data_IF_017395115787
#
_entry.id   IF_017395115787
#
_cell.length_a   1.000
_cell.length_b   1.000
_cell.length_c   1.000
_cell.angle_alpha   90.00
_cell.angle_beta   90.00
_cell.angle_gamma   90.00
#
_symmetry.space_group_name_H-M   'P 1'
#
loop_
_entity.id
_entity.type
_entity.pdbx_description
1 polymer ?
#
# COMPACT_ATOMS: atom_id res chain seq x y z
N UNK A 1 4.44 26.55 4.03
CA UNK A 1 5.67 25.82 3.49
C UNK A 1 6.58 26.59 2.86
N UNK A 2 7.44 26.59 3.29
CA UNK A 2 9.24 27.43 2.99
C UNK A 2 10.17 26.11 2.38
N UNK A 3 10.82 26.50 1.81
CA UNK A 3 12.08 25.33 1.16
C UNK A 3 12.92 24.86 2.45
N UNK A 4 13.41 25.57 3.47
CA UNK A 4 14.06 24.99 4.11
C UNK A 4 13.26 24.06 4.93
N UNK A 5 11.83 24.36 5.51
CA UNK A 5 11.23 23.06 5.82
C UNK A 5 11.01 22.31 5.16
N UNK A 6 10.99 22.41 3.63
CA UNK A 6 10.66 21.07 2.59
C UNK A 6 11.76 19.92 2.61
N UNK A 7 13.19 20.84 2.59
CA UNK A 7 14.33 19.85 2.39
C UNK A 7 14.15 19.31 4.19
N UNK A 8 13.76 19.95 5.29
CA UNK A 8 13.56 18.96 6.40
C UNK A 8 13.05 17.83 6.57
N UNK A 9 11.22 17.85 5.81
CA UNK A 9 10.77 17.23 5.91
C UNK A 9 11.33 15.59 4.50
N UNK A 10 12.32 16.27 3.75
CA UNK A 10 12.98 15.23 2.50
C UNK A 10 13.92 14.34 3.24
N UNK A 11 14.70 14.97 4.24
CA UNK A 11 15.59 14.64 5.12
C UNK A 11 15.01 13.67 6.11
N UNK A 12 13.58 14.19 6.82
CA UNK A 12 12.88 12.84 7.20
C UNK A 12 12.21 11.68 6.84
N UNK A 13 12.21 12.18 5.38
CA UNK A 13 11.53 10.58 4.92
C UNK A 13 12.73 10.14 4.69
N UNK A 14 13.58 10.79 3.81
CA UNK A 14 15.01 9.76 3.22
C UNK A 14 15.29 8.81 4.93
N UNK A 15 15.87 8.88 5.76
CA UNK A 15 15.70 8.58 7.08
C UNK A 15 14.82 7.37 7.44
N UNK A 16 13.44 7.95 6.97
CA UNK A 16 12.83 6.59 7.44
C UNK A 16 12.08 5.47 6.48
N UNK A 17 12.38 6.19 5.10
CA UNK A 17 12.97 4.79 4.41
C UNK A 17 13.93 3.84 4.50
N UNK A 18 15.11 4.76 4.97
CA UNK A 18 16.21 3.76 5.21
C UNK A 18 16.17 3.49 6.66
N UNK A 19 15.61 3.68 7.70
CA UNK A 19 15.20 3.30 8.60
C UNK A 19 13.96 1.69 8.83
N UNK A 20 13.12 1.70 7.95
CA UNK A 20 11.88 0.81 7.39
C UNK A 20 12.91 0.17 6.83
N UNK A 21 13.59 -0.28 5.89
CA UNK A 21 14.38 -1.38 4.80
C UNK A 21 15.22 -1.77 6.47
N UNK A 22 15.75 -1.25 7.24
CA UNK A 22 16.68 -1.46 8.27
C UNK A 22 15.67 -2.68 9.14
N UNK A 23 14.79 -1.98 9.85
CA UNK A 23 14.76 -2.29 10.86
C UNK A 23 13.44 -3.43 10.50
N UNK A 24 13.01 -4.30 9.21
CA UNK A 24 12.86 -5.26 8.87
C UNK A 24 13.64 -5.97 7.99
N UNK A 25 14.77 -5.62 8.41
CA UNK A 25 15.79 -6.55 7.33
C UNK A 25 15.67 -7.97 8.19
N UNK A 26 16.74 -8.54 7.92
CA UNK A 26 16.47 -9.82 9.02
C UNK A 26 17.21 -9.82 9.47
N UNK A 27 17.06 -10.34 10.71
CA UNK A 27 18.27 -10.47 11.71
C UNK A 27 18.25 -8.82 12.53
N UNK A 28 18.20 -8.46 12.83
CA UNK A 28 17.79 -6.92 13.22
C UNK A 28 18.15 -7.19 14.68
N UNK A 29 17.65 -8.55 15.53
CA UNK A 29 17.31 -8.55 16.79
C UNK A 29 18.18 -9.50 17.15
N UNK A 30 19.22 -10.25 16.12
CA UNK A 30 20.14 -11.16 16.51
C UNK A 30 21.63 -11.14 16.56
N UNK A 31 21.36 -9.73 17.45
CA UNK A 31 23.02 -9.16 18.42
C UNK A 31 23.72 -7.83 17.95
N UNK A 32 23.56 -7.57 16.44
CA UNK A 32 24.15 -6.42 15.70
C UNK A 32 23.38 -5.49 15.71
N UNK A 33 22.91 -4.40 16.67
CA UNK A 33 21.82 -3.39 16.56
C UNK A 33 22.44 -2.56 15.26
N UNK A 34 23.83 -2.60 14.98
CA UNK A 34 24.01 -1.76 13.66
C UNK A 34 24.95 -2.82 12.64
N UNK A 35 23.99 -3.01 11.51
CA UNK A 35 25.03 -3.64 10.56
C UNK A 35 25.20 -3.22 9.18
N UNK A 36 26.05 -2.51 8.42
CA UNK A 36 26.11 -1.62 7.72
C UNK A 36 26.02 -2.49 6.46
N UNK A 37 26.05 -3.90 6.63
CA UNK A 37 26.09 -4.17 4.92
C UNK A 37 24.95 -5.16 4.70
N UNK A 38 23.55 -5.01 5.83
CA UNK A 38 22.26 -5.36 5.36
C UNK A 38 21.70 -3.93 4.55
N UNK A 39 22.20 -2.63 4.75
CA UNK A 39 21.92 -1.55 3.63
C UNK A 39 22.68 -1.29 2.44
N UNK A 40 24.11 -1.85 2.62
CA UNK A 40 25.19 -1.84 1.49
C UNK A 40 24.55 -3.33 0.61
N UNK A 41 23.98 -4.20 1.05
CA UNK A 41 23.69 -5.49 0.56
C UNK A 41 22.34 -5.08 -0.14
N UNK A 42 21.71 -3.91 0.27
CA UNK A 42 20.10 -3.89 -0.69
C UNK A 42 20.14 -3.65 -1.82
N UNK A 43 18.45 -3.87 -2.76
CA UNK A 43 18.68 -4.35 -3.89
C UNK A 43 19.31 -2.92 -4.90
N UNK A 44 19.12 -2.72 -5.61
CA UNK A 44 19.19 -1.68 -6.49
C UNK A 44 18.25 -1.02 -6.87
N UNK A 45 17.18 -1.58 -6.61
CA UNK A 45 15.48 -0.99 -6.42
C UNK A 45 15.55 -0.03 -5.27
N UNK A 46 16.06 -0.32 -4.23
CA UNK A 46 16.43 0.22 -2.89
C UNK A 46 16.65 1.88 -2.57
N UNK A 47 18.00 1.40 -3.52
CA UNK A 47 18.69 3.13 -3.80
C UNK A 47 18.05 3.85 -4.67
N UNK A 48 17.68 3.42 -5.50
CA UNK A 48 16.71 4.12 -6.67
C UNK A 48 15.48 4.64 -6.12
N UNK A 49 14.54 4.13 -5.40
CA UNK A 49 13.82 4.48 -4.64
C UNK A 49 14.04 5.73 -3.45
N UNK A 50 14.94 5.53 -3.00
CA UNK A 50 15.57 6.69 -2.08
C UNK A 50 15.99 7.75 -2.73
N UNK A 51 16.83 7.63 -3.92
CA UNK A 51 17.07 8.44 -4.98
C UNK A 51 15.83 9.35 -5.31
N UNK A 52 14.71 8.65 -6.33
CA UNK A 52 13.23 9.39 -6.08
C UNK A 52 12.76 9.83 -4.39
N UNK A 53 13.07 9.23 -3.27
CA UNK A 53 12.64 10.46 -2.12
C UNK A 53 13.31 11.57 -2.88
N UNK A 54 14.39 11.33 -2.58
CA UNK A 54 15.00 13.08 -2.26
C UNK A 54 14.87 14.04 -3.50
N UNK A 55 14.49 13.59 -4.84
CA UNK A 55 14.23 13.98 -5.85
C UNK A 55 13.18 14.72 -6.35
N UNK A 56 12.43 13.77 -5.37
CA UNK A 56 11.00 14.57 -5.19
C UNK A 56 11.18 15.84 -4.67
N UNK A 57 11.59 15.45 -3.03
CA UNK A 57 11.37 16.80 -2.30
C UNK A 57 12.34 17.72 -2.57
N UNK A 58 13.92 17.73 -3.25
CA UNK A 58 14.08 18.81 -4.15
C UNK A 58 13.10 19.61 -4.99
N UNK A 59 12.71 18.44 -5.87
CA UNK A 59 11.67 19.47 -6.94
C UNK A 59 10.68 20.01 -5.89
N UNK A 60 10.01 19.31 -5.06
CA UNK A 60 9.04 20.62 -4.48
C UNK A 60 9.52 21.80 -3.70
N UNK A 61 10.86 21.38 -3.26
CA UNK A 61 11.09 22.58 -2.49
C UNK A 61 11.83 23.99 -3.58
N UNK A 62 11.90 23.93 -4.79
CA UNK A 62 12.59 24.55 -6.02
C UNK A 62 11.21 25.02 -6.48
N UNK A 63 9.59 24.60 -6.71
CA UNK A 63 8.70 24.70 -6.43
C UNK A 63 8.57 26.01 -5.77
N UNK A 64 8.42 25.87 -4.88
CA UNK A 64 8.00 26.99 -3.42
C UNK A 64 8.49 28.19 -4.03
N UNK A 65 7.68 29.30 -3.90
CA UNK A 65 8.34 31.00 -3.34
C UNK A 65 8.97 31.25 -3.08
N UNK A 66 10.02 31.86 -2.76
CA UNK A 66 11.09 32.61 -1.94
C UNK A 66 10.42 32.72 -0.20
N UNK A 67 8.80 33.23 -1.00
CA UNK A 67 8.42 33.88 0.84
C UNK A 67 7.63 33.06 1.27
N UNK A 68 7.48 31.68 0.57
CA UNK A 68 7.19 30.48 1.33
C UNK A 68 5.24 30.48 0.59
N UNK A 69 4.07 29.08 0.79
CA UNK A 69 3.14 29.61 0.99
C UNK A 69 2.29 29.46 2.45
N UNK A 70 1.85 30.21 3.11
CA UNK A 70 1.08 29.99 3.99
C UNK A 70 -0.02 28.72 3.96
N UNK A 71 0.42 27.61 4.81
CA UNK A 71 0.05 26.53 5.25
C UNK A 71 -1.66 26.95 6.05
N UNK A 72 -2.12 27.35 5.17
CA UNK A 72 -4.07 27.57 6.45
C UNK A 72 -4.20 26.30 6.85
N UNK A 73 -4.54 26.80 8.41
CA UNK A 73 -5.59 26.10 9.49
C UNK A 73 -6.54 26.38 9.00
N UNK A 74 -7.25 25.12 8.56
CA UNK A 74 -8.79 25.67 8.82
C UNK A 74 -9.44 26.10 10.05
N UNK A 75 -10.31 26.65 9.64
CA UNK A 75 -11.43 27.16 11.36
C UNK A 75 -12.20 26.14 11.52
N UNK A 76 -11.69 25.53 13.09
CA UNK A 76 -12.23 24.22 13.29
C UNK A 76 -14.09 24.27 12.82
N UNK A 77 -14.69 23.05 12.01
CA UNK A 77 -15.47 22.71 11.68
C UNK A 77 -16.68 22.35 12.59
N UNK A 78 -16.98 23.09 13.01
CA UNK A 78 -17.41 22.64 15.09
C UNK A 78 -19.21 23.34 14.26
N UNK A 79 -19.81 22.18 14.02
CA UNK A 79 -21.13 22.12 13.40
C UNK A 79 -21.95 20.98 14.62
N UNK A 80 -23.42 21.03 14.93
CA UNK A 80 -23.55 19.85 15.83
C UNK A 80 -23.46 18.89 15.67
N UNK A 81 -23.24 18.10 16.03
CA UNK A 81 -22.42 16.43 15.94
C UNK A 81 -21.25 16.67 14.37
N UNK A 82 -20.27 17.03 15.07
CA UNK A 82 -19.20 17.50 14.41
C UNK A 82 -17.89 17.54 15.12
N UNK A 83 -16.92 16.14 15.47
CA UNK A 83 -15.72 16.17 16.08
C UNK A 83 -14.90 16.88 15.03
N UNK A 84 -13.86 17.83 15.22
CA UNK A 84 -13.07 18.44 14.11
C UNK A 84 -11.83 17.67 14.53
N UNK A 85 -11.25 17.28 13.83
CA UNK A 85 -10.10 16.19 13.59
C UNK A 85 -8.24 17.69 14.28
N UNK A 86 -7.37 16.83 14.53
CA UNK A 86 -6.41 17.25 15.18
C UNK A 86 -6.03 17.60 13.91
N UNK A 87 -5.42 19.40 13.82
CA UNK A 87 -4.34 19.80 12.89
C UNK A 87 -3.02 19.09 11.93
N UNK A 88 -2.54 18.48 12.79
CA UNK A 88 -1.55 17.36 12.47
C UNK A 88 -2.39 16.17 11.70
N UNK A 89 -3.32 15.54 11.57
CA UNK A 89 -4.04 14.72 10.97
C UNK A 89 -4.37 15.32 9.74
N UNK A 90 -5.07 16.82 9.73
CA UNK A 90 -5.47 16.87 8.52
C UNK A 90 -4.44 17.24 7.59
N UNK A 91 -3.26 18.04 7.91
CA UNK A 91 -2.05 18.29 7.33
C UNK A 91 -1.32 17.03 6.66
N UNK A 92 -1.26 16.27 7.52
CA UNK A 92 -0.24 14.78 6.97
C UNK A 92 -1.25 13.78 5.90
N UNK A 93 -2.84 14.11 6.08
CA UNK A 93 -3.27 13.34 5.13
C UNK A 93 -4.53 14.10 4.15
N UNK A 94 -4.42 15.38 4.25
CA UNK A 94 -4.79 16.02 2.92
C UNK A 94 -3.92 17.30 2.26
N UNK A 95 -2.84 17.42 3.01
CA UNK A 95 -1.98 18.46 2.53
C UNK A 95 -0.68 18.14 1.49
N UNK A 96 -1.01 18.25 0.21
CA UNK A 96 0.20 17.95 -0.37
C UNK A 96 1.54 18.15 -0.28
N UNK A 97 1.88 19.15 0.19
CA UNK A 97 3.41 19.92 0.78
C UNK A 97 3.89 18.43 1.80
N UNK A 98 3.40 17.66 2.76
CA UNK A 98 3.10 16.35 3.56
C UNK A 98 3.35 14.98 2.82
N UNK A 99 3.13 15.14 1.38
CA UNK A 99 3.42 13.90 0.40
C UNK A 99 4.07 13.25 0.13
N UNK A 100 5.30 14.07 0.48
CA UNK A 100 6.66 13.04 0.99
C UNK A 100 6.92 12.19 1.57
N UNK A 101 6.24 12.68 3.25
CA UNK A 101 6.46 12.04 3.79
C UNK A 101 6.02 10.48 3.72
N UNK A 102 4.88 10.28 2.92
CA UNK A 102 4.57 8.98 2.82
C UNK A 102 4.98 8.12 1.35
N UNK A 103 5.93 8.75 0.81
CA UNK A 103 6.94 7.76 -0.31
C UNK A 103 7.39 6.86 0.62
N UNK A 104 8.25 7.41 1.62
CA UNK A 104 8.91 6.05 2.46
C UNK A 104 7.96 4.74 2.49
N UNK A 105 6.84 4.93 3.32
CA UNK A 105 5.83 4.05 3.71
C UNK A 105 5.69 3.29 2.25
N UNK A 106 4.75 4.10 1.34
CA UNK A 106 4.76 3.38 -0.29
C UNK A 106 5.58 2.57 -0.63
N UNK A 107 7.33 2.86 -0.69
CA UNK A 107 7.73 2.31 -1.47
C UNK A 107 8.54 1.57 -0.79
N UNK A 108 8.35 1.47 0.60
CA UNK A 108 8.68 -0.02 1.28
C UNK A 108 7.29 -1.04 1.25
N UNK A 109 6.49 -0.66 1.18
CA UNK A 109 5.20 -1.52 1.39
C UNK A 109 5.14 -2.53 0.22
N UNK A 110 5.21 -1.12 -0.82
CA UNK A 110 5.61 -1.52 -2.95
C UNK A 110 6.62 -2.49 -2.65
N UNK A 111 7.93 -2.47 -2.63
CA UNK A 111 9.01 -2.87 -2.68
C UNK A 111 8.68 -4.63 -1.98
N UNK A 112 8.34 -4.98 -1.10
CA UNK A 112 7.77 -5.85 -0.30
C UNK A 112 6.69 -6.50 -1.12
N UNK A 113 5.57 -5.83 -1.50
CA UNK A 113 4.60 -6.52 -2.74
C UNK A 113 5.04 -6.88 -3.53
N UNK A 114 6.31 -6.33 -4.00
CA UNK A 114 6.20 -6.46 -5.55
C UNK A 114 7.27 -7.44 -5.52
N UNK A 115 8.50 -7.74 -4.64
CA UNK A 115 9.51 -8.88 -4.11
C UNK A 115 8.46 -10.17 -4.17
N UNK A 116 7.05 -10.10 -2.96
CA UNK A 116 6.65 -11.43 -2.84
C UNK A 116 5.53 -12.14 -4.55
N UNK A 117 5.06 -10.76 -4.93
CA UNK A 117 4.90 -11.46 -6.21
C UNK A 117 5.52 -11.75 -7.34
N UNK A 118 6.62 -11.04 -7.71
CA UNK A 118 7.69 -11.47 -8.65
C UNK A 118 8.15 -12.87 -8.54
N UNK A 119 8.31 -13.32 -7.36
CA UNK A 119 9.16 -14.70 -6.98
C UNK A 119 7.77 -15.74 -7.57
N UNK A 120 6.84 -15.31 -7.05
CA UNK A 120 5.54 -16.34 -7.35
C UNK A 120 4.75 -16.49 -9.10
N UNK A 121 5.14 -15.13 -9.60
CA UNK A 121 5.04 -14.97 -11.07
C UNK A 121 6.15 -15.98 -12.01
N UNK A 122 7.43 -16.13 -11.02
CA UNK A 122 8.49 -16.89 -11.71
C UNK A 122 8.46 -18.43 -11.57
N UNK A 123 7.52 -18.59 -10.42
CA UNK A 123 7.35 -20.23 -10.23
C UNK A 123 6.13 -20.95 -10.71
N UNK A 124 6.15 -22.08 -10.81
CA UNK A 124 5.59 -23.00 -12.56
C UNK A 124 4.12 -23.48 -11.16
N UNK A 125 4.54 -23.24 -9.52
CA UNK A 125 3.82 -23.82 -8.74
C UNK A 125 3.03 -23.29 -8.25
N UNK A 126 3.04 -21.75 -8.68
CA UNK A 126 2.01 -20.90 -8.82
C UNK A 126 0.99 -20.46 -9.94
N UNK A 127 2.08 -20.61 -11.54
CA UNK A 127 1.50 -19.94 -12.40
C UNK A 127 0.79 -21.73 -13.39
N UNK A 128 1.23 -22.29 -13.32
CA UNK A 128 1.04 -23.72 -14.01
C UNK A 128 0.26 -24.62 -12.55
N UNK A 129 -0.93 -24.46 -13.24
CA UNK A 129 -1.62 -26.15 -12.12
C UNK A 129 -1.75 -25.48 -10.79
N UNK A 130 -1.64 -24.43 -10.02
CA UNK A 130 -1.99 -24.07 -8.76
C UNK A 130 -1.02 -25.03 -7.91
N UNK A 131 -0.19 -25.87 -8.14
CA UNK A 131 0.92 -26.86 -6.85
C UNK A 131 0.78 -26.03 -5.67
N UNK A 132 1.49 -24.82 -5.79
CA UNK A 132 1.52 -24.07 -4.23
C UNK A 132 0.54 -23.95 -3.35
N UNK A 133 -0.78 -24.38 -3.83
CA UNK A 133 -2.17 -24.15 -3.17
C UNK A 133 -2.36 -25.76 -2.66
N UNK A 134 -2.34 -26.15 -3.84
CA UNK A 134 -3.06 -27.66 -3.65
C UNK A 134 -2.40 -28.83 -3.99
N UNK A 135 -1.48 -29.90 -4.11
CA UNK A 135 0.07 -30.52 -4.98
C UNK A 135 -0.59 -31.91 -5.03
N UNK A 136 0.02 -32.84 -6.24
CA UNK A 136 -0.62 -33.89 -6.22
C UNK A 136 0.30 -34.31 -5.65
N UNK A 137 -0.27 -35.68 -4.77
CA UNK A 137 0.34 -36.69 -3.98
C UNK A 137 0.94 -36.48 -2.70
N UNK A 138 1.53 -37.14 -2.07
CA UNK A 138 1.88 -36.74 -0.79
C UNK A 138 2.64 -35.62 -0.32
N UNK A 139 2.96 -34.58 -1.01
CA UNK A 139 3.46 -33.24 -0.87
C UNK A 139 2.32 -32.48 -0.86
N UNK A 140 1.97 -31.66 0.39
CA UNK A 140 0.86 -31.41 0.48
C UNK A 140 0.92 -29.68 -0.02
N UNK A 141 0.37 -29.08 -0.71
CA UNK A 141 0.10 -27.33 -0.69
C UNK A 141 -0.40 -26.88 0.12
N UNK A 142 -0.14 -25.34 0.30
CA UNK A 142 -0.74 -24.47 1.16
C UNK A 142 -1.57 -25.14 1.96
N UNK A 143 -3.08 -24.65 1.25
CA UNK A 143 -4.44 -24.93 1.53
C UNK A 143 -4.68 -26.07 2.01
N UNK A 144 -4.10 -27.32 1.76
CA UNK A 144 -4.07 -28.92 2.13
C UNK A 144 -3.83 -28.73 3.52
N UNK A 145 -2.33 -28.18 3.50
CA UNK A 145 -1.68 -28.06 4.70
C UNK A 145 -2.58 -27.28 5.82
N UNK A 146 -3.03 -26.09 5.54
CA UNK A 146 -3.80 -25.30 7.00
C UNK A 146 -5.26 -26.10 7.25
N UNK A 147 -5.90 -26.90 6.18
CA UNK A 147 -7.08 -27.03 6.38
C UNK A 147 -7.14 -28.11 7.21
N UNK A 148 -6.21 -28.99 7.65
CA UNK A 148 -5.71 -30.12 8.46
C UNK A 148 -6.06 -29.53 10.04
N UNK A 149 -6.99 -30.33 10.65
CA UNK A 149 -7.08 -30.15 12.05
C UNK A 149 -6.28 -31.34 12.57
N UNK A 150 -5.36 -31.00 13.26
CA UNK A 150 -4.08 -31.61 13.72
C UNK A 150 -4.88 -32.61 15.11
N UNK A 151 -4.62 -33.97 15.27
CA UNK A 151 -5.21 -34.47 16.79
C UNK A 151 -4.75 -33.77 17.96
N UNK A 152 -3.33 -33.44 17.94
CA UNK A 152 -2.82 -32.67 18.76
C UNK A 152 -2.56 -31.08 18.79
N UNK A 153 -2.50 -30.20 19.25
CA UNK A 153 -2.36 -28.65 19.24
C UNK A 153 -3.17 -27.57 18.90
N UNK A 154 -3.15 -26.69 18.21
CA UNK A 154 -4.20 -25.76 17.80
C UNK A 154 -4.21 -26.02 16.37
N UNK A 155 -5.40 -26.08 15.57
CA UNK A 155 -5.46 -25.75 14.00
C UNK A 155 -4.35 -24.31 13.37
N UNK A 156 -3.76 -24.30 12.49
CA UNK A 156 -3.38 -23.28 11.97
C UNK A 156 -4.49 -22.31 11.89
N UNK A 157 -5.74 -22.44 10.77
CA UNK A 157 -7.12 -22.05 10.78
C UNK A 157 -7.77 -21.57 12.22
N UNK A 158 -7.81 -20.66 12.80
CA UNK A 158 -8.53 -20.04 14.37
C UNK A 158 -10.04 -20.66 14.19
N UNK A 159 -10.36 -20.07 12.63
CA UNK A 159 -12.07 -19.58 12.55
C UNK A 159 -13.07 -21.00 11.29
N UNK A 160 -13.69 -21.49 12.19
CA UNK A 160 -13.85 -22.69 11.17
C UNK A 160 -14.79 -22.34 10.26
N UNK A 161 -15.23 -21.20 10.18
CA UNK A 161 -15.79 -20.55 8.18
C UNK A 161 -14.81 -20.55 7.53
N UNK A 162 -13.83 -20.02 7.93
CA UNK A 162 -12.94 -20.05 6.70
C UNK A 162 -11.69 -21.26 6.35
N UNK A 163 -11.71 -21.79 7.59
CA UNK A 163 -11.46 -23.62 7.16
C UNK A 163 -12.32 -23.81 5.97
N UNK A 164 -13.72 -24.20 6.45
CA UNK A 164 -14.71 -24.56 5.63
C UNK A 164 -14.59 -23.75 4.15
N UNK A 165 -14.61 -22.54 3.60
CA UNK A 165 -14.46 -22.08 2.72
C UNK A 165 -12.86 -22.27 2.23
N UNK A 166 -12.19 -22.38 2.33
CA UNK A 166 -10.92 -23.16 1.81
C UNK A 166 -11.13 -24.63 1.38
N UNK A 167 -11.85 -25.11 2.28
CA UNK A 167 -12.15 -26.73 2.03
C UNK A 167 -12.84 -27.04 0.81
N UNK A 168 -14.26 -25.96 0.45
CA UNK A 168 -15.17 -25.74 -0.44
C UNK A 168 -14.60 -25.38 -1.36
N UNK A 169 -13.27 -24.29 -1.20
CA UNK A 169 -12.69 -23.95 -2.65
C UNK A 169 -11.62 -25.36 -3.41
N UNK A 170 -10.66 -26.29 -2.31
CA UNK A 170 -9.99 -27.42 -3.20
C UNK A 170 -10.84 -28.55 -2.98
N UNK A 171 -12.24 -28.61 -2.78
CA UNK A 171 -12.99 -29.16 -3.25
C UNK A 171 -13.85 -29.02 -4.49
N UNK A 172 -13.96 -27.59 -5.02
CA UNK A 172 -13.99 -27.21 -6.22
C UNK A 172 -13.27 -26.92 -7.67
N UNK A 173 -11.57 -27.50 -7.29
CA UNK A 173 -9.90 -27.14 -7.79
C UNK A 173 -10.03 -25.52 -8.26
N UNK A 174 -10.35 -24.90 -7.40
CA UNK A 174 -10.14 -23.14 -7.30
C UNK A 174 -8.82 -23.31 -7.24
N UNK A 175 -8.02 -24.06 -6.87
CA UNK A 175 -6.32 -23.63 -6.93
C UNK A 175 -5.67 -22.71 -8.01
N UNK A 176 -5.91 -22.92 -9.07
CA UNK A 176 -5.15 -22.95 -10.17
C UNK A 176 -5.51 -21.61 -10.59
N UNK A 177 -6.82 -21.04 -10.74
CA UNK A 177 -7.26 -19.84 -10.70
C UNK A 177 -6.81 -18.61 -10.01
N UNK A 178 -6.91 -19.42 -8.55
CA UNK A 178 -6.15 -18.55 -7.26
C UNK A 178 -5.05 -18.33 -6.88
N UNK A 179 -4.31 -19.32 -7.04
CA UNK A 179 -3.07 -18.94 -7.16
C UNK A 179 -2.45 -18.08 -8.49
N UNK A 180 -2.92 -17.91 -9.43
CA UNK A 180 -2.44 -16.68 -10.43
C UNK A 180 -2.97 -15.54 -9.91
N UNK A 181 -4.25 -15.79 -9.46
CA UNK A 181 -4.85 -14.25 -8.56
C UNK A 181 -4.00 -13.46 -7.78
N UNK A 182 -3.46 -14.59 -6.53
CA UNK A 182 -2.79 -14.28 -5.59
C UNK A 182 -1.52 -13.35 -6.15
N UNK A 183 -1.06 -14.40 -6.67
CA UNK A 183 0.40 -14.17 -7.37
C UNK A 183 0.52 -12.51 -8.47
N UNK A 184 -0.41 -12.92 -9.08
CA UNK A 184 -0.85 -11.26 -9.92
C UNK A 184 -1.04 -10.25 -9.21
N UNK A 185 -1.91 -10.26 -8.26
CA UNK A 185 -2.39 -9.48 -7.48
C UNK A 185 -1.43 -9.43 -6.27
N UNK A 186 -0.23 -9.60 -5.57
CA UNK A 186 0.40 -9.25 -5.24
C UNK A 186 1.39 -8.47 -5.80
N UNK A 187 2.28 -8.51 -7.23
CA UNK A 187 2.52 -8.26 -8.22
C UNK A 187 1.67 -6.80 -8.68
N UNK A 188 0.56 -6.72 -8.81
CA UNK A 188 0.46 -5.22 -9.03
C UNK A 188 -0.12 -4.29 -7.97
N UNK A 189 0.04 -5.09 -6.97
CA UNK A 189 -0.01 -3.73 -5.53
C UNK A 189 1.11 -3.40 -5.55
N UNK A 190 2.41 -4.27 -5.30
CA UNK A 190 3.40 -3.95 -5.21
C UNK A 190 3.84 -2.42 -6.72
N UNK A 191 3.59 -2.81 -7.54
CA UNK A 191 3.57 -1.94 -8.57
C UNK A 191 2.83 -0.75 -8.44
N UNK A 192 1.79 -0.95 -8.21
CA UNK A 192 1.21 0.31 -8.27
C UNK A 192 1.01 1.46 -6.84
N UNK A 193 1.73 0.59 -6.42
CA UNK A 193 2.22 1.24 -4.96
C UNK A 193 3.55 2.26 -4.93
N UNK A 194 4.36 1.29 -5.90
CA UNK A 194 6.09 2.44 -6.59
C UNK A 194 5.57 3.13 -7.39
N UNK A 195 4.62 2.65 -8.54
CA UNK A 195 4.41 4.02 -9.61
C UNK A 195 3.63 5.04 -9.46
N UNK A 196 3.11 4.49 -7.81
CA UNK A 196 2.25 6.02 -7.38
C UNK A 196 0.62 5.64 -7.92
N UNK A 197 0.17 4.72 -8.79
CA UNK A 197 -1.07 4.45 -9.44
C UNK A 197 -2.19 3.91 -8.48
N UNK A 198 -3.33 4.44 -8.01
CA UNK A 198 -4.87 3.92 -7.87
C UNK A 198 -3.71 3.92 -6.04
N UNK A 199 -3.24 4.54 -5.62
CA UNK A 199 -2.21 4.10 -4.16
C UNK A 199 -3.52 3.36 -2.86
N UNK A 200 -4.65 4.64 -3.41
CA UNK A 200 -5.17 3.93 -2.25
C UNK A 200 -6.39 2.49 -1.98
N UNK A 201 -6.36 2.42 -3.68
CA UNK A 201 -7.04 1.00 -3.63
C UNK A 201 -5.87 -0.46 -4.08
N UNK A 202 -4.90 0.09 -4.13
CA UNK A 202 -3.63 -1.26 -4.25
C UNK A 202 -3.05 -1.42 -2.12
N UNK A 203 -3.05 0.05 -1.89
CA UNK A 203 -3.03 -0.42 -0.43
C UNK A 203 -4.69 -1.09 0.43
N UNK A 204 -5.45 -1.15 -0.30
CA UNK A 204 -6.72 -1.61 0.36
C UNK A 204 -6.80 -2.86 -0.48
N UNK A 205 -6.58 -3.14 -1.47
CA UNK A 205 -6.53 -5.13 -1.74
C UNK A 205 -5.19 -5.62 -0.97
N UNK A 206 -3.68 -5.06 -0.66
CA UNK A 206 -2.66 -5.31 -0.22
C UNK A 206 -2.88 -5.61 1.78
N UNK A 207 -3.97 -5.04 2.06
CA UNK A 207 -4.78 -4.80 3.33
C UNK A 207 -5.29 -6.36 3.38
N UNK A 208 -6.16 -6.52 2.40
CA UNK A 208 -7.52 -7.64 2.22
C UNK A 208 -6.70 -8.69 1.92
N UNK A 209 -5.43 -8.82 1.01
CA UNK A 209 -4.72 -10.20 1.24
C UNK A 209 -3.62 -10.38 2.67
N UNK A 210 -3.25 -9.16 3.30
CA UNK A 210 -2.74 -9.52 4.68
C UNK A 210 -3.56 -10.00 5.61
N UNK A 211 -5.25 -9.48 5.42
CA UNK A 211 -6.27 -10.21 6.42
C UNK A 211 -6.60 -11.90 6.39
N UNK A 212 -6.35 -12.16 4.49
CA UNK A 212 -6.46 -13.13 4.72
C UNK A 212 -5.31 -14.19 5.14
N UNK A 213 -4.40 -13.64 5.30
CA UNK A 213 -2.82 -14.78 5.56
C UNK A 213 -3.22 -14.83 6.83
N UNK A 214 -3.33 -13.93 7.58
CA UNK A 214 -3.43 -13.59 9.12
C UNK A 214 -4.57 -14.67 9.19
N UNK A 215 -5.57 -14.76 8.47
CA UNK A 215 -7.02 -15.47 9.17
C UNK A 215 -6.84 -16.93 8.28
N UNK A 216 -5.27 -17.14 7.18
CA UNK A 216 -4.56 -18.66 7.06
C UNK A 216 -3.83 -19.04 8.29
N UNK A 217 -3.17 -18.02 8.80
CA UNK A 217 -2.52 -18.54 10.21
C UNK A 217 -1.16 -18.23 10.17
N UNK A 218 -0.15 -17.82 8.77
CA UNK A 218 0.82 -17.36 7.91
C UNK A 218 0.89 -16.14 8.73
N UNK A 219 2.02 -15.60 9.78
CA UNK A 219 2.69 -14.36 11.05
C UNK A 219 3.47 -14.07 10.20
N UNK A 220 4.75 -14.17 10.09
CA UNK A 220 6.04 -13.80 9.74
C UNK A 220 6.20 -12.61 9.44
N UNK A 221 5.90 -11.97 8.37
CA UNK A 221 6.06 -10.08 8.13
C UNK A 221 4.89 -9.45 8.03
N UNK A 222 2.98 -10.44 8.22
CA UNK A 222 2.52 -9.69 7.57
C UNK A 222 2.05 -8.37 8.57
N UNK A 223 1.76 -8.38 9.48
CA UNK A 223 1.47 -7.12 10.86
C UNK A 223 1.87 -5.87 10.89
N UNK A 224 3.22 -6.12 10.22
CA UNK A 224 3.66 -4.45 9.59
C UNK A 224 2.61 -4.06 8.38
N UNK A 225 3.26 -4.68 7.23
CA UNK A 225 2.68 -4.25 5.83
C UNK A 225 0.71 -4.04 6.02
N UNK A 226 0.58 -4.71 6.86
CA UNK A 226 -0.92 -5.14 7.34
C UNK A 226 -0.86 -3.20 7.88
N UNK A 227 -0.33 -2.79 8.61
CA UNK A 227 -0.63 -1.41 9.32
C UNK A 227 -0.30 -0.68 8.95
N UNK A 228 1.16 -0.55 7.91
CA UNK A 228 1.80 0.66 7.02
C UNK A 228 0.43 0.50 5.66
N UNK A 229 -0.15 -0.50 5.15
CA UNK A 229 -1.08 -0.51 4.37
C UNK A 229 -2.61 0.47 4.93
N UNK A 230 -2.80 0.37 6.10
CA UNK A 230 -4.21 1.29 6.56
C UNK A 230 -3.81 2.66 6.28
N UNK A 231 -2.81 2.95 6.91
CA UNK A 231 -1.86 4.60 7.26
C UNK A 231 -2.04 5.00 5.60
N UNK A 232 -1.81 4.26 4.50
CA UNK A 232 -1.81 4.89 3.37
C UNK A 232 -3.01 4.86 2.43
N UNK A 233 -4.03 3.91 2.54
CA UNK A 233 -5.53 3.98 2.80
C UNK A 233 -5.96 5.30 3.19
N UNK A 234 -5.50 5.74 4.56
CA UNK A 234 -6.23 6.64 5.05
C UNK A 234 -5.46 8.06 4.67
N UNK A 235 -4.64 7.99 4.08
CA UNK A 235 -3.70 8.59 3.20
C UNK A 235 -3.78 9.27 1.46
N UNK A 236 -5.08 8.08 1.24
CA UNK A 236 -5.29 8.07 -0.50
C UNK A 236 -5.09 9.42 -1.08
N UNK A 237 -5.14 10.30 -0.65
CA UNK A 237 -5.64 11.60 -1.13
C UNK A 237 -4.13 11.67 -1.34
N UNK A 238 -3.42 11.79 -0.36
CA UNK A 238 -1.66 12.47 -0.56
C UNK A 238 -0.93 11.56 -0.59
N UNK A 239 -1.17 10.49 -0.39
CA UNK A 239 0.44 9.39 -0.64
C UNK A 239 0.44 9.19 -2.05
N UNK A 240 -0.32 9.07 -3.65
CA UNK A 240 0.24 8.98 -4.40
C UNK A 240 0.27 10.69 -5.45
N UNK A 241 0.49 11.56 -4.65
CA UNK A 241 0.48 12.78 -5.23
C UNK A 241 1.85 12.46 -6.13
N UNK A 242 3.12 12.34 -5.82
CA UNK A 242 4.71 12.38 -6.08
C UNK A 242 4.35 10.63 -6.97
N UNK A 243 3.79 10.66 -8.02
CA UNK A 243 3.04 9.39 -8.46
C UNK A 243 2.02 9.63 -9.42
N UNK A 244 2.04 8.54 -10.93
CA UNK A 244 0.81 8.29 -11.49
C UNK A 244 -0.79 8.95 -10.86
N UNK A 245 -1.21 9.11 -9.40
CA UNK A 245 -2.79 9.27 -8.93
C UNK A 245 -2.76 10.95 -9.09
N UNK A 246 -2.08 11.51 -9.49
CA UNK A 246 -1.76 13.52 -9.95
C UNK A 246 -2.36 13.35 -11.48
N UNK A 247 -2.51 12.61 -11.96
CA UNK A 247 -3.10 12.32 -13.47
C UNK A 247 -4.16 11.54 -13.53
N UNK A 248 -4.15 10.32 -12.70
CA UNK A 248 -5.60 9.18 -12.88
C UNK A 248 -6.86 9.57 -11.39
N UNK A 249 -6.07 10.43 -10.89
CA UNK A 249 -7.15 10.34 -9.74
C UNK A 249 -8.06 11.71 -10.31
N UNK A 250 -7.70 13.03 -10.92
CA UNK A 250 -8.40 13.76 -12.01
C UNK A 250 -9.14 13.32 -12.73
N UNK A 251 -8.52 12.30 -13.63
CA UNK A 251 -8.83 11.65 -14.78
C UNK A 251 -10.28 10.97 -14.59
N UNK A 252 -10.34 9.93 -13.17
CA UNK A 252 -11.52 9.12 -12.97
C UNK A 252 -12.33 9.82 -12.42
N UNK A 253 -12.17 11.41 -11.62
CA UNK A 253 -13.11 11.96 -11.09
C UNK A 253 -12.92 11.44 -9.58
N UNK A 254 -13.56 12.34 -8.57
CA UNK A 254 -13.43 12.05 -7.22
C UNK A 254 -14.79 11.55 -6.55
N UNK A 255 -15.03 10.58 -6.22
CA UNK A 255 -16.75 10.28 -5.69
C UNK A 255 -17.60 11.46 -5.61
N UNK A 256 -17.21 12.27 -4.65
CA UNK A 256 -18.24 13.47 -4.14
C UNK A 256 -17.82 14.37 -5.63
N UNK A 257 -17.49 14.27 -6.55
CA UNK A 257 -17.59 15.43 -7.76
C UNK A 257 -17.68 15.02 -8.84
N UNK A 258 -18.79 14.95 -9.81
CA UNK A 258 -19.34 14.24 -10.89
C UNK A 258 -17.98 14.22 -12.02
N UNK A 259 -18.29 13.61 -12.65
CA UNK A 259 -16.77 13.49 -13.94
C UNK A 259 -16.94 14.74 -14.58
N UNK A 260 -16.18 15.55 -14.95
CA UNK A 260 -16.06 16.44 -15.92
C UNK A 260 -16.45 15.62 -17.46
N UNK A 261 -16.41 14.92 -17.86
CA UNK A 261 -16.63 13.96 -19.05
C UNK A 261 -18.66 13.52 -18.98
N UNK A 262 -19.16 14.24 -18.03
CA UNK A 262 -20.22 13.60 -18.04
C UNK A 262 -21.32 14.96 -18.48
N UNK A 263 -20.48 16.48 -18.29
CA UNK A 263 -21.03 17.93 -18.41
C UNK A 263 -21.63 17.60 -20.09
N UNK A 264 -22.11 16.57 -20.76
CA UNK A 264 -22.58 16.74 -22.21
C UNK A 264 -24.03 17.22 -21.73
N UNK A 265 -24.54 18.59 -21.80
CA UNK A 265 -25.72 19.10 -22.35
C UNK A 265 -26.76 19.03 -20.84
N UNK A 266 -26.68 19.89 -20.26
CA UNK A 266 -27.82 20.36 -19.56
C UNK A 266 -28.30 21.90 -20.44
N UNK A 267 -29.53 21.48 -21.46
CA UNK A 267 -29.65 22.92 -21.89
C UNK A 267 -30.39 23.72 -21.49
N UNK A 268 -29.93 25.19 -21.49
CA UNK A 268 -30.23 26.53 -20.50
C UNK A 268 -31.75 26.35 -21.13
N UNK A 269 -32.84 26.48 -19.94
CA UNK A 269 -33.67 26.28 -20.20
C UNK A 269 -33.95 28.25 -19.80
N UNK A 270 -33.72 28.86 -21.01
CA UNK A 270 -33.91 30.27 -20.60
C UNK A 270 -35.61 30.60 -20.44
N UNK A 271 -35.94 31.09 -19.06
CA UNK A 271 -37.03 31.79 -18.59
C UNK A 271 -37.23 33.21 -19.05
N UNK A 272 -37.72 32.93 -20.68
CA UNK A 272 -38.27 34.38 -21.16
C UNK A 272 -39.37 34.78 -20.23
N UNK A 273 -38.66 35.71 -19.49
CA UNK A 273 -39.83 37.05 -18.98
C UNK A 273 -40.22 37.96 -20.15
N UNK A 274 -41.73 37.63 -20.75
CA UNK A 274 -42.55 38.57 -20.44
C UNK A 274 -43.78 37.74 -21.23
#
# INVERSE_FOLDING_TARGET
MTRSRTYAITAIAAVLYVFLCWVFADGLLSGNWWNSDDIAGSTILTYVLLAAIIGAGVIQARRLPESGVPVQRDEPSIRAGQVDDPVFWKLLLGNVYYSILWLPVRFFVGQEWLAAGEHKLRDSAWMDGGTALVAPGEALGFWERIVIIPEQGRPAITYGWYRDLLQYMIDNEWQSGFAKLIAIGEFLIGLGLIVGALVGIAAFFGTVLNFNFLLAGTASTNPVLFGLSVFLILAWKVAGHWGLDRWVLPALGTPWKPLPLLRAHTPRVDHGLT
#
